data_IF_589276597674
#
_entry.id   IF_589276597674
#
_cell.length_a   1.000
_cell.length_b   1.000
_cell.length_c   1.000
_cell.angle_alpha   90.00
_cell.angle_beta   90.00
_cell.angle_gamma   90.00
#
_symmetry.space_group_name_H-M   'P 1'
#
loop_
_entity.id
_entity.type
_entity.pdbx_description
1 polymer ?
#
# COMPACT_ATOMS: atom_id res chain seq x y z
N UNK A 1 -3.96 14.35 3.69
CA UNK A 1 -4.82 14.89 1.86
C UNK A 1 -6.44 13.01 1.90
N UNK A 2 -5.25 12.16 1.62
CA UNK A 2 -6.64 11.33 1.37
C UNK A 2 -7.80 10.82 2.38
N UNK A 3 -7.91 11.21 3.82
CA UNK A 3 -8.12 11.61 4.83
C UNK A 3 -8.76 12.52 5.16
N UNK A 4 -8.99 13.35 4.78
CA UNK A 4 -9.66 14.78 4.13
C UNK A 4 -10.85 14.86 3.13
N UNK A 5 -10.94 13.80 2.32
CA UNK A 5 -11.98 13.77 1.60
C UNK A 5 -13.12 13.03 2.15
N UNK A 6 -14.06 14.05 2.06
CA UNK A 6 -15.32 13.33 2.45
C UNK A 6 -16.01 12.10 1.43
N UNK A 7 -16.15 11.38 2.50
CA UNK A 7 -16.92 9.97 1.70
C UNK A 7 -18.23 10.46 1.19
N UNK A 8 -18.57 9.71 0.27
CA UNK A 8 -19.64 9.62 -0.48
C UNK A 8 -20.90 8.74 0.38
N UNK A 9 -21.99 9.08 -0.01
CA UNK A 9 -23.17 8.15 0.40
C UNK A 9 -23.42 6.72 -0.34
N UNK A 10 -23.64 5.61 0.00
CA UNK A 10 -23.93 4.82 -0.34
C UNK A 10 -22.39 3.97 -0.97
N UNK A 11 -22.51 3.30 -2.12
CA UNK A 11 -21.41 2.34 -2.06
C UNK A 11 -20.30 2.80 -3.23
N UNK A 12 -19.48 3.83 -3.00
CA UNK A 12 -18.91 4.33 -3.83
C UNK A 12 -17.82 3.39 -4.35
N UNK A 13 -16.91 3.66 -6.02
CA UNK A 13 -16.48 3.17 -6.71
C UNK A 13 -14.87 3.15 -6.61
N UNK A 14 -14.16 3.00 -5.76
CA UNK A 14 -12.17 3.37 -5.68
C UNK A 14 -11.28 2.82 -6.56
N UNK A 15 -10.94 4.05 -7.20
CA UNK A 15 -9.69 4.18 -8.02
C UNK A 15 -8.45 4.75 -7.91
N UNK A 16 -7.70 4.29 -7.48
CA UNK A 16 -5.99 4.39 -6.65
C UNK A 16 -5.09 3.87 -7.65
N UNK A 17 -4.36 5.07 -8.46
CA UNK A 17 -3.19 4.30 -9.05
C UNK A 17 -2.44 5.79 -8.52
N UNK A 18 -1.47 5.14 -7.84
CA UNK A 18 -0.22 5.63 -6.73
C UNK A 18 1.40 5.49 -7.37
N UNK A 19 2.54 5.85 -6.42
CA UNK A 19 3.77 5.45 -5.50
C UNK A 19 3.11 4.17 -5.02
N UNK A 20 4.24 2.93 -4.83
CA UNK A 20 3.62 1.84 -3.94
C UNK A 20 3.32 1.99 -2.85
N UNK A 21 4.08 2.43 -2.06
CA UNK A 21 4.03 2.78 -0.63
C UNK A 21 3.15 3.60 0.02
N UNK A 22 2.48 4.28 -1.04
CA UNK A 22 1.43 4.99 -0.67
C UNK A 22 0.32 4.78 -0.94
N UNK A 23 0.42 3.56 -1.83
CA UNK A 23 -1.15 2.46 -2.08
C UNK A 23 -1.12 1.64 -1.44
N UNK A 24 0.04 1.15 -0.44
CA UNK A 24 -0.38 0.02 0.28
C UNK A 24 -1.04 1.09 1.58
N UNK A 25 -0.51 1.95 2.28
CA UNK A 25 -1.61 2.88 3.28
C UNK A 25 -2.88 3.34 2.94
N UNK A 26 -2.98 3.45 1.47
CA UNK A 26 -4.64 3.99 1.12
C UNK A 26 -5.13 2.90 1.12
N UNK A 27 -4.81 1.41 0.57
CA UNK A 27 -5.55 0.35 1.06
C UNK A 27 -5.60 -0.22 2.24
N UNK A 28 -5.23 -0.11 3.10
CA UNK A 28 -5.23 0.06 4.62
C UNK A 28 -5.87 0.39 5.14
N UNK A 29 -5.96 2.21 4.76
CA UNK A 29 -6.62 3.32 5.44
C UNK A 29 -8.02 2.68 5.02
N UNK A 30 -8.24 2.55 3.32
CA UNK A 30 -9.81 1.82 3.21
C UNK A 30 -10.25 0.58 3.43
N UNK A 31 -9.67 -0.34 3.76
CA UNK A 31 -10.64 -1.36 4.11
C UNK A 31 -10.60 -1.52 5.57
N UNK A 32 -9.72 -0.27 6.37
CA UNK A 32 -10.09 -0.86 8.03
C UNK A 32 -10.95 0.50 8.43
N UNK A 33 -11.18 1.59 7.17
CA UNK A 33 -12.06 2.87 7.79
C UNK A 33 -13.22 2.27 7.60
N UNK A 34 -13.43 1.71 5.91
CA UNK A 34 -14.44 1.99 5.36
C UNK A 34 -15.15 0.40 4.71
N UNK A 35 -14.74 -0.68 5.46
CA UNK A 35 -15.26 -1.86 5.14
C UNK A 35 -15.23 -2.69 3.68
N UNK A 36 -14.55 -1.48 2.93
CA UNK A 36 -14.32 -1.77 1.51
C UNK A 36 -13.46 -3.14 1.53
N UNK A 37 -13.94 -3.99 1.02
CA UNK A 37 -13.76 -5.49 1.14
C UNK A 37 -13.56 -6.34 -0.13
N UNK A 38 -14.49 -5.73 -1.08
CA UNK A 38 -14.83 -6.36 -2.53
C UNK A 38 -13.69 -5.90 -3.44
N UNK A 39 -13.49 -6.52 -4.02
CA UNK A 39 -12.34 -5.94 -5.28
C UNK A 39 -13.62 -5.28 -6.59
N UNK A 40 -15.11 -5.62 -6.48
CA UNK A 40 -15.84 -5.26 -7.15
C UNK A 40 -16.39 -3.62 -7.07
N UNK A 41 -15.87 -3.30 -5.63
CA UNK A 41 -15.72 -1.82 -5.41
C UNK A 41 -14.79 -1.08 -5.52
N UNK A 42 -13.75 -1.40 -5.79
CA UNK A 42 -12.18 -1.03 -5.34
C UNK A 42 -11.27 -1.71 -6.93
N UNK A 43 -10.84 -0.74 -7.53
CA UNK A 43 -9.10 -0.57 -7.99
C UNK A 43 -8.74 0.19 -8.07
N UNK A 44 -6.91 -0.83 -7.20
CA UNK A 44 -6.15 0.14 -6.51
C UNK A 44 -4.83 -0.74 -6.88
N UNK A 45 -3.74 0.19 -7.47
CA UNK A 45 -2.51 -0.48 -8.07
C UNK A 45 -1.28 0.84 -8.36
N UNK A 46 -0.31 0.31 -7.89
CA UNK A 46 0.64 0.87 -7.84
C UNK A 46 1.55 1.23 -9.28
N UNK A 47 1.63 2.48 -9.67
CA UNK A 47 2.35 2.78 -11.20
C UNK A 47 3.91 2.22 -10.94
N UNK A 48 4.07 2.90 -10.08
CA UNK A 48 5.82 2.98 -9.55
C UNK A 48 6.22 3.24 -8.44
N UNK A 49 7.51 2.77 -7.84
CA UNK A 49 8.32 2.77 -6.63
C UNK A 49 9.68 3.86 -6.52
N UNK A 50 9.85 4.29 -5.59
CA UNK A 50 10.72 5.45 -5.53
C UNK A 50 12.17 3.83 -5.33
N UNK A 51 12.92 4.21 -5.82
CA UNK A 51 14.49 3.90 -5.81
C UNK A 51 14.39 2.31 -6.39
N UNK A 52 13.39 2.22 -7.03
CA UNK A 52 13.09 0.65 -7.78
C UNK A 52 12.71 1.00 -9.28
N UNK A 53 13.51 -0.21 -10.06
CA UNK A 53 13.27 -0.22 -11.66
C UNK A 53 11.89 -0.96 -11.39
N UNK A 54 11.01 -0.81 -12.76
CA UNK A 54 10.38 -1.20 -13.10
C UNK A 54 9.85 -2.85 -12.60
N UNK A 55 10.97 -3.85 -13.45
CA UNK A 55 11.25 -4.94 -13.15
C UNK A 55 11.19 -5.00 -11.73
N UNK A 56 11.70 -4.72 -10.79
CA UNK A 56 12.12 -4.52 -9.10
C UNK A 56 10.49 -4.67 -8.99
N UNK A 57 9.98 -3.15 -9.17
CA UNK A 57 8.39 -3.12 -8.99
C UNK A 57 7.50 -4.00 -9.50
N UNK A 58 7.23 -4.87 -10.92
CA UNK A 58 6.75 -5.71 -10.77
C UNK A 58 6.57 -6.86 -9.80
N UNK A 59 7.93 -7.50 -9.07
CA UNK A 59 8.26 -7.93 -8.11
C UNK A 59 7.68 -8.13 -6.79
N UNK A 60 7.72 -6.24 -6.68
CA UNK A 60 7.37 -5.77 -5.36
C UNK A 60 5.92 -5.94 -5.19
N UNK A 61 5.16 -5.79 -6.09
CA UNK A 61 3.70 -6.17 -6.64
C UNK A 61 3.29 -7.39 -6.58
N UNK A 62 4.08 -8.34 -7.18
CA UNK A 62 3.65 -9.55 -6.87
C UNK A 62 3.80 -10.18 -5.19
N UNK A 63 4.69 -9.93 -4.57
CA UNK A 63 5.17 -9.89 -3.15
C UNK A 63 3.79 -9.83 -2.05
N UNK A 64 3.67 -8.45 -2.41
CA UNK A 64 3.05 -7.63 -1.68
C UNK A 64 1.36 -8.53 -2.00
N UNK A 65 1.01 -8.69 -3.38
CA UNK A 65 -0.58 -9.56 -3.64
C UNK A 65 -0.36 -11.23 -3.22
N UNK A 66 0.49 -11.77 -2.54
CA UNK A 66 0.91 -13.24 -2.09
C UNK A 66 0.65 -12.86 -0.35
N UNK A 67 1.81 -11.88 -0.23
CA UNK A 67 2.07 -12.30 1.18
C UNK A 67 0.93 -11.74 2.34
N UNK A 68 0.80 -12.32 3.12
CA UNK A 68 -0.13 -12.35 4.22
C UNK A 68 0.24 -10.65 5.08
N UNK A 69 -0.57 -10.22 5.84
CA UNK A 69 -0.47 -8.77 6.35
C UNK A 69 0.69 -8.66 7.25
N UNK A 70 0.75 -9.71 7.85
CA UNK A 70 1.40 -9.87 9.28
C UNK A 70 2.65 -10.26 8.72
N UNK A 71 3.45 -10.47 8.11
CA UNK A 71 4.93 -10.81 6.62
C UNK A 71 5.37 -9.49 6.51
N UNK A 72 4.86 -8.63 6.48
CA UNK A 72 4.36 -7.37 5.36
C UNK A 72 4.90 -6.73 6.52
N UNK A 73 4.13 -6.45 7.30
CA UNK A 73 4.72 -5.54 8.63
C UNK A 73 5.76 -6.03 9.17
N UNK A 74 6.34 -7.25 9.61
CA UNK A 74 7.55 -7.90 9.83
C UNK A 74 9.08 -7.50 9.46
N UNK A 75 8.57 -7.48 7.89
CA UNK A 75 9.59 -6.85 7.13
C UNK A 75 9.59 -5.48 6.78
N UNK A 76 8.56 -4.82 7.01
CA UNK A 76 8.42 -3.33 7.25
C UNK A 76 9.61 -3.17 8.59
N UNK A 77 9.05 -3.42 9.79
CA UNK A 77 9.82 -2.97 11.03
C UNK A 77 11.31 -3.60 11.01
N UNK A 78 11.92 -4.60 10.06
CA UNK A 78 12.68 -5.13 10.01
C UNK A 78 14.09 -4.22 9.13
N UNK A 79 12.97 -3.67 7.67
CA UNK A 79 13.71 -2.87 6.99
C UNK A 79 14.30 -1.47 7.69
N UNK A 80 13.25 -0.92 8.44
CA UNK A 80 13.23 0.31 9.52
C UNK A 80 14.29 0.54 10.20
N UNK A 81 14.67 -0.93 11.11
CA UNK A 81 15.49 -1.26 11.84
C UNK A 81 16.88 -1.58 11.05
N UNK A 82 16.98 -2.07 9.87
CA UNK A 82 18.31 -1.80 9.33
C UNK A 82 18.58 -0.42 8.91
N UNK A 83 18.02 0.43 8.48
CA UNK A 83 17.60 1.87 7.92
C UNK A 83 18.17 2.97 9.00
N UNK A 84 17.76 2.31 10.18
CA UNK A 84 18.02 3.28 11.69
C UNK A 84 19.46 2.84 11.96
N UNK A 85 20.00 1.87 12.19
CA UNK A 85 21.25 1.29 12.48
C UNK A 85 22.29 1.69 11.60
N UNK A 86 22.11 1.64 9.71
CA UNK A 86 23.50 2.11 9.05
C UNK A 86 23.20 3.47 9.23
N UNK A 87 22.55 4.87 9.79
CA UNK A 87 22.43 6.09 10.24
C UNK A 87 23.58 6.12 11.50
N UNK A 88 23.90 5.15 12.61
CA UNK A 88 24.18 5.35 13.48
C UNK A 88 26.03 4.80 13.57
N UNK A 89 26.26 4.84 12.22
CA UNK A 89 27.51 4.44 11.67
C UNK A 89 27.98 5.38 10.93
#
# INVERSE_FOLDING_TARGET
KIKSLAWKEGTPYVWVACEFESMRRIRDYIKNSHDITDSKTMYISSYWKFERTEDQHRIDKRIDAGAPRFIQILWDIKAKLQQVLSLKR
#
